data_IF_686006426638
#
_entry.id   IF_686006426638
#
_cell.length_a   1.000
_cell.length_b   1.000
_cell.length_c   1.000
_cell.angle_alpha   90.00
_cell.angle_beta   90.00
_cell.angle_gamma   90.00
#
_symmetry.space_group_name_H-M   'P 1'
#
loop_
_entity.id
_entity.type
_entity.pdbx_description
1 polymer ?
#
# COMPACT_ATOMS: atom_id res chain seq x y z
N UNK A 1 21.00 9.20 2.17
CA UNK A 1 19.83 9.02 1.98
C UNK A 1 19.33 9.17 3.32
N UNK A 2 18.44 10.22 3.33
CA UNK A 2 18.03 10.05 4.97
C UNK A 2 16.14 10.15 4.52
N UNK A 3 15.49 9.03 5.12
CA UNK A 3 14.29 8.33 5.07
C UNK A 3 13.79 8.86 6.49
N UNK A 4 13.05 10.20 6.26
CA UNK A 4 11.91 10.55 7.34
C UNK A 4 10.61 10.04 7.99
N UNK A 5 10.66 8.70 8.31
CA UNK A 5 9.67 7.42 9.02
C UNK A 5 8.53 8.74 9.49
N UNK A 6 8.02 9.69 9.26
CA UNK A 6 6.87 10.19 10.89
C UNK A 6 5.76 10.03 10.55
N UNK A 7 5.16 9.00 11.00
CA UNK A 7 3.27 9.63 11.70
C UNK A 7 4.14 9.86 13.19
N UNK A 8 3.53 10.79 13.83
CA UNK A 8 2.68 11.62 14.88
C UNK A 8 3.89 10.94 16.41
N UNK A 9 4.29 9.90 16.06
CA UNK A 9 4.87 8.75 17.50
C UNK A 9 6.38 8.67 17.67
N UNK A 10 7.03 8.57 16.18
CA UNK A 10 8.36 8.32 16.49
C UNK A 10 8.85 8.25 15.21
N UNK A 11 10.33 8.22 15.31
CA UNK A 11 10.88 8.37 13.99
C UNK A 11 12.56 7.43 13.79
N UNK A 12 12.81 6.97 12.89
CA UNK A 12 14.24 6.44 12.80
C UNK A 12 14.78 6.52 11.59
N UNK A 13 16.02 6.61 11.92
CA UNK A 13 16.95 7.13 10.80
C UNK A 13 17.75 5.89 10.39
N UNK A 14 18.01 5.48 9.03
CA UNK A 14 19.10 4.37 8.99
C UNK A 14 19.88 5.33 7.65
N UNK A 15 21.55 4.94 7.83
CA UNK A 15 22.19 5.07 7.29
C UNK A 15 22.90 3.51 6.76
N UNK A 16 23.33 3.72 5.74
CA UNK A 16 24.43 2.18 5.55
C UNK A 16 23.60 0.95 5.99
N UNK A 17 22.35 1.00 5.82
CA UNK A 17 22.31 -0.25 6.41
C UNK A 17 22.02 -0.43 8.14
N UNK A 18 22.65 0.87 8.97
CA UNK A 18 22.79 0.67 10.28
C UNK A 18 21.20 1.88 10.92
N UNK A 19 20.55 1.53 11.68
CA UNK A 19 19.77 2.30 12.01
C UNK A 19 20.80 3.05 13.29
N UNK A 20 20.64 4.65 12.91
CA UNK A 20 21.72 5.14 14.14
C UNK A 20 20.91 6.03 15.17
N UNK A 21 19.15 6.17 14.58
CA UNK A 21 18.77 7.47 15.39
C UNK A 21 17.56 6.85 15.37
N UNK A 22 17.12 6.64 17.20
CA UNK A 22 15.49 6.08 17.20
C UNK A 22 14.95 7.32 17.64
N UNK A 23 13.87 7.51 17.80
CA UNK A 23 13.38 8.41 19.24
C UNK A 23 11.71 8.10 18.82
N UNK A 24 10.95 8.90 20.30
CA UNK A 24 10.01 9.10 20.35
C UNK A 24 9.47 10.38 20.63
N UNK A 25 8.08 10.66 19.94
CA UNK A 25 7.27 11.93 20.33
C UNK A 25 6.41 11.88 21.57
N UNK A 26 5.99 10.45 21.90
CA UNK A 26 4.98 10.66 22.96
C UNK A 26 5.35 10.26 24.46
N UNK A 27 5.46 11.25 24.82
CA UNK A 27 6.28 11.15 26.78
C UNK A 27 4.88 10.48 27.71
N UNK A 28 4.29 9.62 27.28
CA UNK A 28 3.36 8.71 27.69
C UNK A 28 3.57 7.32 27.02
N UNK A 29 4.48 7.14 26.31
CA UNK A 29 4.89 5.63 25.67
C UNK A 29 6.24 5.84 26.23
N UNK A 30 6.46 4.87 27.45
CA UNK A 30 8.08 4.09 27.63
C UNK A 30 9.02 4.06 25.98
N UNK A 31 9.81 4.50 26.43
CA UNK A 31 11.15 4.00 25.34
C UNK A 31 10.73 2.55 25.47
N UNK A 32 10.06 1.31 24.78
CA UNK A 32 9.96 -0.27 24.51
C UNK A 32 10.30 -0.05 23.30
N UNK A 33 11.16 -1.06 22.85
CA UNK A 33 11.44 -1.19 21.65
C UNK A 33 10.93 -2.51 21.17
N UNK A 34 10.41 -2.80 21.94
CA UNK A 34 8.92 -4.16 21.34
C UNK A 34 7.70 -3.47 21.10
N UNK A 35 7.68 -2.05 20.57
CA UNK A 35 6.42 -1.37 20.89
C UNK A 35 6.20 -1.31 19.45
N UNK A 36 5.23 -1.98 19.30
CA UNK A 36 4.49 -2.44 17.68
C UNK A 36 3.08 -0.75 17.33
N UNK A 37 4.36 -0.62 16.37
CA UNK A 37 4.06 1.16 16.06
C UNK A 37 3.19 0.79 14.99
N UNK A 38 1.70 1.48 14.83
CA UNK A 38 1.02 1.30 13.27
C UNK A 38 1.01 1.89 12.44
N UNK A 39 1.45 1.63 11.28
CA UNK A 39 2.45 1.98 9.89
C UNK A 39 1.59 3.02 9.24
N UNK A 40 -0.10 3.43 9.66
CA UNK A 40 -0.84 4.13 8.90
C UNK A 40 -0.58 4.15 7.41
N UNK A 41 -0.24 5.32 6.40
CA UNK A 41 -0.29 5.24 5.23
C UNK A 41 1.21 4.50 4.63
N UNK A 42 2.14 3.82 5.68
CA UNK A 42 3.09 3.07 4.97
C UNK A 42 2.44 1.51 5.02
N UNK A 43 1.96 0.96 5.45
CA UNK A 43 1.12 -0.01 4.80
C UNK A 43 0.72 0.32 3.53
N UNK A 44 0.67 0.91 2.85
CA UNK A 44 0.18 0.72 1.50
C UNK A 44 1.75 0.61 0.30
N UNK A 45 2.89 0.92 1.24
CA UNK A 45 3.86 0.34 0.77
C UNK A 45 4.54 -1.03 0.57
N UNK A 46 4.03 -2.12 1.75
CA UNK A 46 3.75 -3.26 1.42
C UNK A 46 2.71 -3.54 0.95
N UNK A 47 1.59 -3.36 0.28
CA UNK A 47 1.03 -3.55 -0.93
C UNK A 47 1.69 -3.52 -1.57
N UNK A 48 2.24 -2.36 -2.44
CA UNK A 48 2.72 -2.41 -2.91
C UNK A 48 4.09 -3.29 -3.73
N UNK A 49 4.95 -3.43 -2.40
CA UNK A 49 5.97 -4.92 -2.43
C UNK A 49 5.17 -6.30 -2.96
N UNK A 50 4.21 -6.21 -2.42
CA UNK A 50 3.47 -7.33 -2.76
C UNK A 50 3.27 -7.69 -3.91
N UNK A 51 2.46 -6.61 -4.45
CA UNK A 51 2.45 -6.31 -6.66
C UNK A 51 3.88 -6.85 -7.19
N UNK A 52 4.69 -6.04 -6.49
CA UNK A 52 6.19 -6.49 -7.18
C UNK A 52 6.48 -7.59 -6.89
N UNK A 53 6.02 -8.49 -5.83
CA UNK A 53 6.47 -10.08 -5.79
C UNK A 53 5.55 -10.33 -7.09
N UNK A 54 4.32 -10.52 -7.17
CA UNK A 54 3.70 -11.05 -7.90
C UNK A 54 4.10 -10.94 -9.31
N UNK A 55 4.45 -9.90 -9.61
CA UNK A 55 4.73 -9.84 -10.84
C UNK A 55 6.60 -9.83 -10.98
N UNK A 56 7.60 -10.02 -10.23
CA UNK A 56 8.54 -11.17 -10.73
C UNK A 56 8.38 -12.36 -10.17
N UNK A 57 7.43 -12.94 -9.53
CA UNK A 57 7.28 -14.62 -9.56
C UNK A 57 6.04 -15.20 -11.03
N UNK A 58 5.59 -13.95 -11.88
CA UNK A 58 5.16 -14.13 -13.01
C UNK A 58 3.28 -14.46 -12.34
N UNK A 59 2.72 -14.02 -11.38
CA UNK A 59 1.52 -14.47 -11.43
C UNK A 59 0.94 -13.16 -12.31
N UNK A 60 1.32 -11.92 -12.25
CA UNK A 60 0.82 -10.91 -12.82
C UNK A 60 2.05 -10.75 -13.83
N UNK A 61 1.40 -11.04 -15.45
CA UNK A 61 2.50 -10.78 -16.26
C UNK A 61 3.09 -9.33 -16.79
N UNK A 62 2.19 -8.37 -16.91
CA UNK A 62 2.23 -7.11 -16.91
C UNK A 62 1.50 -6.32 -15.88
N UNK A 63 2.37 -4.78 -15.70
CA UNK A 63 1.68 -4.02 -14.92
C UNK A 63 0.28 -3.05 -15.61
N UNK A 64 0.64 -3.28 -16.82
CA UNK A 64 0.09 -2.87 -17.97
C UNK A 64 -1.29 -3.34 -18.52
N UNK A 65 -1.99 -4.53 -17.94
CA UNK A 65 -2.68 -5.38 -17.74
C UNK A 65 -3.94 -4.83 -16.83
N UNK A 66 -5.17 -4.81 -17.27
CA UNK A 66 -6.25 -4.02 -16.42
C UNK A 66 -5.88 -4.92 -15.35
N UNK A 67 -6.69 -4.61 -14.45
CA UNK A 67 -7.04 -5.31 -12.81
C UNK A 67 -8.75 -6.39 -13.24
N UNK A 68 -9.04 -5.87 -14.08
CA UNK A 68 -10.19 -6.63 -14.68
C UNK A 68 -9.70 -8.39 -15.08
N UNK A 69 -8.80 -7.92 -15.86
CA UNK A 69 -7.61 -9.34 -15.90
C UNK A 69 -7.59 -10.64 -15.13
N UNK A 70 -7.20 -9.88 -13.92
CA UNK A 70 -7.50 -11.09 -12.95
C UNK A 70 -8.42 -11.13 -11.64
N UNK A 71 -8.96 -10.08 -11.75
CA UNK A 71 -10.34 -10.02 -10.93
C UNK A 71 -11.58 -10.13 -11.24
N UNK A 72 -12.52 -11.00 -10.92
CA UNK A 72 -13.53 -10.79 -11.36
C UNK A 72 -14.63 -9.62 -10.41
N UNK A 73 -14.13 -9.74 -8.76
CA UNK A 73 -14.84 -8.06 -8.20
C UNK A 73 -14.55 -6.80 -9.17
N UNK A 74 -13.26 -6.50 -9.45
CA UNK A 74 -12.56 -5.82 -10.02
C UNK A 74 -13.84 -5.75 -11.64
N UNK A 75 -13.53 -6.93 -12.37
CA UNK A 75 -14.58 -6.99 -13.71
C UNK A 75 -15.79 -6.11 -13.49
N UNK A 76 -16.56 -6.71 -12.35
CA UNK A 76 -17.90 -5.57 -11.96
C UNK A 76 -17.98 -4.63 -11.18
N UNK A 77 -17.15 -3.63 -11.38
CA UNK A 77 -16.81 -2.07 -10.97
C UNK A 77 -16.51 -1.24 -11.91
N UNK A 78 -16.24 -0.18 -11.30
CA UNK A 78 -15.37 0.86 -12.14
C UNK A 78 -14.17 0.76 -12.09
N UNK A 79 -13.31 -0.12 -11.72
CA UNK A 79 -12.10 -0.57 -11.90
C UNK A 79 -11.81 -1.53 -12.80
N UNK A 80 -12.69 -1.81 -13.64
CA UNK A 80 -12.71 -3.00 -14.96
C UNK A 80 -11.72 -2.60 -15.77
N UNK A 81 -11.51 -1.25 -16.17
CA UNK A 81 -10.58 -0.85 -17.35
C UNK A 81 -9.68 -0.11 -16.96
N UNK A 82 -9.02 -0.52 -15.60
CA UNK A 82 -7.78 0.31 -14.82
C UNK A 82 -7.14 -0.67 -15.00
N UNK A 83 -5.68 0.12 -15.44
CA UNK A 83 -4.32 -0.74 -15.52
C UNK A 83 -4.10 -0.85 -13.61
N UNK A 84 -3.38 -2.34 -13.81
CA UNK A 84 -2.22 -2.13 -12.25
C UNK A 84 -1.50 -0.71 -12.03
N UNK A 85 -0.64 -0.38 -12.87
CA UNK A 85 -0.14 0.54 -12.88
C UNK A 85 -0.62 1.44 -12.73
N UNK A 86 -1.69 1.94 -13.02
CA UNK A 86 -2.69 3.13 -12.77
C UNK A 86 -3.32 3.29 -11.12
N UNK A 87 -3.52 1.65 -10.85
CA UNK A 87 -3.99 1.90 -9.37
C UNK A 87 -2.79 2.03 -8.16
N UNK A 88 -1.75 1.70 -8.86
CA UNK A 88 -0.01 1.29 -7.74
C UNK A 88 -0.15 3.44 -7.76
N UNK A 89 0.02 4.11 -8.58
CA UNK A 89 0.19 4.83 -8.93
C UNK A 89 -1.05 5.95 -7.98
N UNK A 90 -2.34 5.70 -8.02
CA UNK A 90 -3.28 6.33 -7.35
C UNK A 90 -3.84 7.55 -9.01
N UNK A 91 -3.95 6.66 -9.94
CA UNK A 91 -4.05 7.72 -11.56
C UNK A 91 -5.38 7.05 -12.10
N UNK A 92 -6.08 6.47 -11.25
CA UNK A 92 -7.39 6.04 -11.91
C UNK A 92 -8.47 6.84 -12.54
N UNK A 93 -8.39 8.35 -12.30
CA UNK A 93 -8.74 9.17 -13.01
C UNK A 93 -10.22 9.71 -12.51
N UNK A 94 -10.23 9.69 -10.78
CA UNK A 94 -11.55 10.36 -10.08
C UNK A 94 -11.68 11.34 -10.83
N UNK A 95 -13.32 11.92 -10.93
CA UNK A 95 -13.59 13.32 -10.96
C UNK A 95 -13.65 13.72 -9.13
N UNK A 96 -14.09 15.01 -9.66
CA UNK A 96 -13.63 15.95 -8.21
C UNK A 96 -14.70 15.81 -6.72
N UNK A 97 -15.64 14.47 -6.92
CA UNK A 97 -16.68 14.62 -6.35
C UNK A 97 -15.36 14.02 -4.37
N UNK A 98 -14.86 14.78 -3.74
CA UNK A 98 -14.40 14.24 -2.59
C UNK A 98 -15.45 13.70 -1.55
N UNK A 99 -16.83 14.23 -1.76
CA UNK A 99 -17.75 13.76 -0.22
C UNK A 99 -17.74 12.26 -0.28
N UNK A 100 -18.16 11.49 -1.64
CA UNK A 100 -18.31 10.56 -1.84
C UNK A 100 -16.92 9.59 -1.54
N UNK A 101 -15.96 9.98 -1.42
CA UNK A 101 -14.20 9.30 -1.18
C UNK A 101 -14.24 9.37 0.64
N UNK A 102 -14.80 10.71 1.56
CA UNK A 102 -14.63 10.39 2.59
C UNK A 102 -15.92 9.51 2.95
N UNK A 103 -17.26 9.29 2.94
CA UNK A 103 -18.36 8.19 2.89
C UNK A 103 -17.69 7.14 2.62
N UNK A 104 -17.11 6.79 1.70
CA UNK A 104 -16.34 5.47 1.06
C UNK A 104 -15.28 5.30 2.45
N UNK A 105 -14.46 6.24 2.78
CA UNK A 105 -13.06 5.84 3.41
C UNK A 105 -13.89 5.48 4.45
N UNK A 106 -14.76 6.11 5.35
CA UNK A 106 -15.63 5.89 6.79
C UNK A 106 -16.02 4.07 6.92
N UNK A 107 -16.43 4.34 5.69
CA UNK A 107 -17.06 2.97 5.52
C UNK A 107 -16.25 1.69 5.20
N UNK A 108 -15.13 1.84 4.87
CA UNK A 108 -13.80 0.91 5.03
C UNK A 108 -12.90 0.80 6.76
N UNK A 109 -13.23 2.11 7.28
CA UNK A 109 -12.71 2.65 8.61
C UNK A 109 -13.37 2.23 10.01
N UNK A 110 -14.62 2.34 9.53
CA UNK A 110 -15.69 2.30 10.60
C UNK A 110 -16.40 0.61 11.01
N UNK A 111 -15.94 0.31 11.84
CA UNK A 111 -16.34 -1.08 12.27
C UNK A 111 -17.51 -1.04 13.13
N UNK A 112 -18.20 -0.40 12.88
CA UNK A 112 -19.63 0.00 13.57
C UNK A 112 -20.73 0.26 12.97
N UNK A 113 -20.81 0.41 11.83
CA UNK A 113 -21.87 -0.11 10.64
C UNK A 113 -22.54 -1.58 10.41
N UNK A 114 -22.87 -1.98 11.30
CA UNK A 114 -23.97 -2.88 11.38
C UNK A 114 -23.31 -4.47 10.20
N UNK A 115 -22.11 -4.63 10.16
CA UNK A 115 -21.93 -5.65 9.88
C UNK A 115 -21.11 -5.37 8.12
N UNK A 116 -21.23 -3.92 7.52
CA UNK A 116 -20.94 -3.36 6.07
C UNK A 116 -19.43 -3.43 5.96
N UNK A 117 -18.46 -4.34 6.84
CA UNK A 117 -17.30 -4.26 7.20
C UNK A 117 -16.48 -5.35 5.80
N UNK A 118 -17.10 -4.90 4.56
CA UNK A 118 -16.91 -6.16 3.62
C UNK A 118 -16.19 -5.01 2.36
N UNK A 119 -15.13 -5.13 2.00
CA UNK A 119 -14.61 -4.52 1.10
C UNK A 119 -14.56 -4.37 -0.21
N UNK A 120 -14.99 -5.60 -0.42
CA UNK A 120 -15.37 -6.11 -2.11
C UNK A 120 -16.82 -4.81 -2.35
N UNK A 121 -17.34 -5.39 -1.35
CA UNK A 121 -19.11 -4.83 -1.13
C UNK A 121 -18.83 -2.88 -1.63
N UNK A 122 -18.14 -2.60 -0.85
CA UNK A 122 -17.86 -0.65 -0.53
C UNK A 122 -17.20 -1.10 -1.81
N UNK A 123 -16.41 -1.59 -2.68
CA UNK A 123 -15.84 -1.06 -4.00
C UNK A 123 -16.77 -1.27 -5.18
N UNK A 124 -18.00 -2.07 -5.09
CA UNK A 124 -18.93 -2.45 -6.02
C UNK A 124 -20.03 -1.33 -5.73
N UNK A 125 -20.09 -0.77 -4.69
CA UNK A 125 -20.92 0.48 -4.93
C UNK A 125 -20.40 2.03 -5.28
N UNK A 126 -19.44 1.99 -5.50
CA UNK A 126 -18.92 2.88 -6.33
C UNK A 126 -19.22 3.47 -7.82
N UNK A 127 -19.85 4.51 -8.16
CA UNK A 127 -20.87 4.71 -9.64
C UNK A 127 -20.33 6.03 -10.29
N UNK A 128 -18.87 6.15 -9.24
CA UNK A 128 -18.54 8.23 -9.90
C UNK A 128 -17.70 7.74 -11.12
N UNK A 129 -18.08 8.78 -12.28
CA UNK A 129 -17.68 8.59 -13.35
C UNK A 129 -15.68 9.10 -13.26
N UNK A 130 -15.03 8.12 -13.95
CA UNK A 130 -13.62 8.57 -14.14
C UNK A 130 -13.62 9.83 -15.55
N UNK A 131 -12.51 10.55 -14.43
CA UNK A 131 -12.07 11.28 -16.29
C UNK A 131 -10.58 10.22 -17.02
N UNK A 132 -9.77 10.94 -17.66
CA UNK A 132 -8.51 9.85 -18.18
C UNK A 132 -7.69 9.45 -17.16
N UNK A 133 -7.58 8.17 -16.98
CA UNK A 133 -6.45 7.34 -16.14
C UNK A 133 -5.06 7.55 -16.19
N UNK A 134 -4.10 7.93 -15.57
CA UNK A 134 -2.62 7.89 -15.82
C UNK A 134 -1.83 9.20 -15.67
N UNK A 135 -3.21 10.81 -15.88
CA UNK A 135 -2.46 11.87 -16.09
C UNK A 135 -1.90 12.30 -14.94
N UNK A 136 -2.90 12.04 -13.56
CA UNK A 136 -2.33 12.36 -12.35
C UNK A 136 -2.74 12.05 -11.07
N UNK A 137 -1.74 11.69 -10.28
CA UNK A 137 -2.14 11.16 -8.80
C UNK A 137 -3.03 11.69 -8.20
N UNK A 138 -3.98 11.00 -7.74
CA UNK A 138 -4.84 11.27 -6.56
C UNK A 138 -5.01 10.74 -5.33
N UNK A 139 -4.60 11.04 -4.33
CA UNK A 139 -3.67 10.24 -2.70
C UNK A 139 -5.31 9.62 -2.00
N UNK A 140 -5.68 8.64 -2.34
CA UNK A 140 -6.83 8.30 -1.69
C UNK A 140 -6.88 7.05 -1.09
N UNK A 141 -7.82 6.16 -0.10
CA UNK A 141 -7.75 4.85 0.10
C UNK A 141 -8.19 3.92 -0.93
N UNK A 142 -9.28 3.96 -1.99
CA UNK A 142 -10.23 3.54 -2.83
C UNK A 142 -9.13 2.40 -3.82
N UNK A 143 -8.20 3.31 -4.58
CA UNK A 143 -7.37 1.88 -4.97
C UNK A 143 -6.44 1.47 -4.62
N UNK A 144 -5.75 1.57 -3.74
CA UNK A 144 -5.32 0.69 -2.59
C UNK A 144 -6.50 -0.66 -2.33
N UNK A 145 -7.48 -0.47 -2.02
CA UNK A 145 -8.83 -1.25 -1.65
C UNK A 145 -8.66 -2.08 -2.67
N UNK A 146 -9.04 -1.66 -4.00
CA UNK A 146 -9.15 -2.52 -5.31
C UNK A 146 -7.85 -3.57 -4.91
N UNK A 147 -6.50 -2.43 -5.00
CA UNK A 147 -5.45 -3.53 -5.23
C UNK A 147 -5.43 -4.92 -4.20
N UNK A 148 -5.81 -4.41 -3.08
CA UNK A 148 -5.99 -5.58 -1.99
C UNK A 148 -7.05 -6.86 -2.45
N UNK A 149 -8.29 -6.33 -2.98
CA UNK A 149 -8.83 -7.37 -3.54
C UNK A 149 -8.01 -8.16 -4.84
N UNK A 150 -7.43 -7.51 -5.29
CA UNK A 150 -6.49 -8.38 -6.92
C UNK A 150 -5.37 -9.26 -6.32
N UNK A 151 -5.08 -8.68 -5.31
CA UNK A 151 -3.98 -9.55 -4.79
C UNK A 151 -4.60 -11.17 -4.18
N UNK A 152 -5.82 -10.85 -3.75
CA UNK A 152 -6.13 -12.08 -2.68
C UNK A 152 -7.27 -13.14 -4.51
N UNK A 153 -7.74 -12.12 -5.05
CA UNK A 153 -8.40 -13.02 -5.85
C UNK A 153 -7.43 -14.09 -6.64
N UNK A 154 -6.22 -13.25 -7.00
CA UNK A 154 -4.90 -13.56 -7.73
C UNK A 154 -4.22 -14.68 -6.92
N UNK A 155 -4.48 -14.75 -5.55
CA UNK A 155 -3.45 -15.27 -4.68
C UNK A 155 -4.68 -16.54 -3.68
N UNK A 156 -5.85 -16.31 -3.98
CA UNK A 156 -6.64 -16.56 -3.18
C UNK A 156 -5.98 -16.50 -1.67
N UNK A 157 -5.50 -15.63 -0.97
CA UNK A 157 -4.51 -15.43 -0.17
C UNK A 157 -4.94 -13.87 0.47
N UNK A 158 -4.93 -13.93 1.72
CA UNK A 158 -4.71 -12.19 1.98
C UNK A 158 -3.58 -11.52 1.99
N UNK A 159 -3.57 -9.98 1.80
CA UNK A 159 -2.32 -9.37 1.15
C UNK A 159 -1.20 -9.74 2.32
N UNK A 160 -1.88 -9.38 3.83
CA UNK A 160 -0.87 -9.97 4.95
C UNK A 160 -0.50 -11.31 4.83
N UNK A 161 -1.03 -11.98 4.41
CA UNK A 161 -0.49 -13.90 4.42
C UNK A 161 0.31 -13.29 3.48
N UNK A 162 0.29 -13.16 1.48
CA UNK A 162 1.50 -13.04 0.91
C UNK A 162 2.55 -12.54 1.05
N UNK A 163 2.16 -11.10 1.58
CA UNK A 163 3.64 -10.31 1.94
C UNK A 163 4.17 -11.17 3.51
N UNK A 164 3.51 -11.70 4.38
CA UNK A 164 4.18 -12.38 5.20
C UNK A 164 5.18 -13.58 4.85
N UNK A 165 4.55 -14.47 3.51
CA UNK A 165 5.15 -15.54 3.68
C UNK A 165 6.62 -15.22 2.33
N UNK A 166 6.28 -13.83 1.55
CA UNK A 166 6.95 -13.90 0.44
C UNK A 166 8.03 -12.27 0.16
N UNK A 167 7.49 -11.54 1.26
CA UNK A 167 8.08 -10.29 1.13
C UNK A 167 8.81 -10.17 2.67
N UNK A 168 8.21 -10.45 3.80
CA UNK A 168 8.29 -9.95 5.22
C UNK A 168 9.81 -10.47 5.60
N UNK A 169 9.97 -11.63 5.25
CA UNK A 169 11.37 -12.56 5.78
C UNK A 169 12.43 -12.38 5.20
N UNK A 170 12.52 -11.21 3.94
CA UNK A 170 12.88 -10.71 3.24
C UNK A 170 13.92 -9.41 3.79
N UNK A 171 13.18 -8.89 4.08
CA UNK A 171 13.29 -7.38 5.33
C UNK A 171 13.69 -7.77 6.53
N UNK A 172 14.48 -9.07 6.90
CA UNK A 172 14.97 -9.17 8.02
C UNK A 172 14.59 -8.55 9.53
N UNK A 173 13.02 -9.41 9.66
CA UNK A 173 12.12 -8.42 10.59
C UNK A 173 13.00 -9.15 11.88
N UNK A 174 12.50 -8.32 13.19
CA UNK A 174 12.94 -8.69 14.67
C UNK A 174 11.50 -9.33 14.82
N UNK A 175 10.83 -9.12 15.05
CA UNK A 175 9.38 -8.92 15.35
C UNK A 175 8.20 -9.56 14.71
N UNK A 176 7.24 -9.87 15.18
CA UNK A 176 6.06 -10.03 14.05
C UNK A 176 5.42 -9.49 13.29
N UNK A 177 4.19 -9.58 12.34
CA UNK A 177 3.59 -8.91 11.70
C UNK A 177 2.19 -8.84 11.81
N UNK A 178 1.66 -8.03 12.30
CA UNK A 178 0.13 -7.86 12.87
C UNK A 178 -0.62 -6.75 11.36
N UNK A 179 -1.63 -7.23 11.03
CA UNK A 179 -2.49 -6.42 9.93
C UNK A 179 -3.95 -6.86 10.48
N UNK A 180 -4.91 -6.13 10.04
CA UNK A 180 -6.46 -5.31 10.25
C UNK A 180 -6.92 -5.86 9.04
N UNK A 181 -7.96 -6.91 9.15
CA UNK A 181 -8.69 -7.50 7.63
C UNK A 181 -9.97 -7.06 7.93
N UNK A 182 -11.15 -7.55 7.52
CA UNK A 182 -12.24 -6.86 7.16
C UNK A 182 -12.92 -8.12 7.71
N UNK A 183 -14.33 -8.70 7.82
CA UNK A 183 -14.99 -9.99 8.23
C UNK A 183 -14.87 -11.26 7.18
N UNK A 184 -14.58 -10.90 5.83
CA UNK A 184 -13.84 -12.05 4.99
C UNK A 184 -12.29 -12.33 4.96
N UNK A 185 -11.78 -11.42 5.58
CA UNK A 185 -10.00 -11.67 6.06
C UNK A 185 -9.41 -11.02 5.24
N UNK A 186 -10.26 -9.65 4.51
CA UNK A 186 -9.25 -9.29 3.63
C UNK A 186 -8.51 -7.93 4.29
N UNK A 187 -7.19 -7.92 3.96
CA UNK A 187 -6.62 -7.11 4.45
C UNK A 187 -6.47 -5.88 4.19
N UNK A 188 -6.81 -4.73 5.58
CA UNK A 188 -6.84 -3.01 5.27
C UNK A 188 -5.57 -2.96 5.11
N UNK A 189 -5.24 -2.94 3.27
CA UNK A 189 -4.40 -2.25 2.58
C UNK A 189 -4.03 -0.33 2.88
N UNK A 190 -5.00 0.03 3.19
CA UNK A 190 -4.42 1.70 3.67
C UNK A 190 -3.97 1.96 4.31
N UNK A 191 -3.90 1.12 5.56
CA UNK A 191 -3.29 2.05 6.91
C UNK A 191 -3.84 0.63 7.98
N UNK A 192 -3.90 -0.59 7.60
CA UNK A 192 -3.91 -2.22 8.55
C UNK A 192 -2.69 -2.39 9.24
N UNK A 193 -1.21 -2.36 8.97
CA UNK A 193 -0.41 -3.19 9.22
C UNK A 193 0.41 -2.25 10.69
N UNK A 194 1.04 -3.38 11.63
CA UNK A 194 1.08 -2.95 12.81
C UNK A 194 3.22 -3.65 12.57
N UNK A 195 4.13 -3.14 12.54
CA UNK A 195 5.45 -3.63 12.85
C UNK A 195 6.23 -2.90 13.84
N UNK A 196 7.20 -3.85 14.60
CA UNK A 196 7.83 -2.91 15.64
C UNK A 196 9.03 -1.50 14.52
N UNK A 197 9.23 -0.78 15.32
CA UNK A 197 9.81 0.28 14.45
C UNK A 197 11.37 0.15 13.66
N UNK A 198 11.87 -0.60 14.27
CA UNK A 198 12.94 -1.26 13.03
C UNK A 198 12.67 -2.15 11.75
N UNK A 199 11.60 -3.17 12.25
CA UNK A 199 11.25 -3.56 10.86
C UNK A 199 10.52 -2.66 9.97
N UNK A 200 9.83 -1.46 10.15
CA UNK A 200 9.53 -0.24 9.11
C UNK A 200 10.76 0.20 8.30
N UNK A 201 12.34 0.69 9.38
CA UNK A 201 13.19 1.06 8.84
C UNK A 201 14.02 -0.56 8.25
N UNK A 202 13.44 -1.71 8.23
CA UNK A 202 14.19 -2.57 7.81
C UNK A 202 13.82 -2.92 6.15
N UNK A 203 12.53 -2.60 6.18
CA UNK A 203 11.71 -2.45 4.78
C UNK A 203 12.06 -1.61 4.02
N UNK A 204 12.89 -0.90 4.87
CA UNK A 204 13.23 0.50 3.85
C UNK A 204 14.81 0.40 3.09
N UNK A 205 15.20 -0.76 4.45
CA UNK A 205 16.72 -0.82 3.53
C UNK A 205 16.57 -2.27 2.73
N UNK A 206 15.50 -3.12 2.58
CA UNK A 206 14.89 -4.13 2.01
C UNK A 206 14.71 -3.16 0.42
N UNK A 207 13.94 -2.05 0.63
CA UNK A 207 13.66 -1.65 -1.05
C UNK A 207 15.09 -0.98 -1.62
N UNK A 208 16.17 -0.46 -1.03
CA UNK A 208 16.89 0.14 -0.94
C UNK A 208 18.18 -1.02 -1.73
N UNK A 209 18.41 -1.79 -1.00
CA UNK A 209 19.28 -3.01 -1.39
C UNK A 209 18.55 -3.80 -2.30
N UNK A 210 17.48 -4.06 -2.96
CA UNK A 210 16.47 -4.33 -3.97
C UNK A 210 17.54 -3.65 -5.78
N UNK A 211 17.10 -2.33 -5.00
CA UNK A 211 17.23 -1.21 -6.24
C UNK A 211 18.93 -1.56 -6.19
N UNK A 212 20.03 -1.47 -5.36
CA UNK A 212 21.44 -1.54 -5.93
C UNK A 212 21.36 -3.09 -6.52
N UNK A 213 20.86 -3.89 -6.12
CA UNK A 213 21.19 -5.20 -6.89
C UNK A 213 20.99 -5.37 -8.01
N UNK A 214 19.91 -4.29 -8.82
CA UNK A 214 19.06 -4.14 -9.85
C UNK A 214 18.78 -5.78 -9.86
N UNK A 215 17.82 -6.20 -8.72
CA UNK A 215 16.29 -7.52 -8.78
C UNK A 215 15.88 -7.29 -9.36
N UNK A 216 14.72 -7.97 -9.87
CA UNK A 216 13.47 -7.91 -10.37
C UNK A 216 12.73 -6.97 -9.13
N UNK A 217 12.14 -6.97 -8.50
CA UNK A 217 12.43 -6.22 -7.29
C UNK A 217 12.60 -5.05 -7.37
N UNK A 218 14.01 -4.69 -7.38
CA UNK A 218 14.84 -3.61 -7.63
C UNK A 218 14.35 -2.74 -9.15
N UNK A 219 13.97 -3.52 -9.90
CA UNK A 219 13.37 -3.32 -11.45
C UNK A 219 12.23 -2.55 -10.90
N UNK A 220 11.19 -3.42 -10.42
CA UNK A 220 9.84 -2.97 -10.27
C UNK A 220 9.85 -1.40 -9.33
N UNK A 221 10.85 -1.50 -8.61
CA UNK A 221 10.67 0.19 -7.43
C UNK A 221 10.95 1.05 -8.56
N UNK A 222 12.34 0.96 -8.95
CA UNK A 222 13.06 1.90 -10.30
C UNK A 222 11.82 2.22 -11.36
N UNK A 223 10.90 1.37 -11.82
CA UNK A 223 9.98 1.59 -12.72
C UNK A 223 9.10 2.44 -12.09
N UNK A 224 8.67 2.38 -10.70
CA UNK A 224 7.45 3.22 -9.60
C UNK A 224 8.23 4.70 -10.04
N UNK A 225 9.21 4.68 -9.46
CA UNK A 225 9.86 6.01 -9.05
C UNK A 225 10.42 6.95 -11.25
N UNK A 226 10.57 6.17 -11.85
CA UNK A 226 10.50 6.57 -12.83
C UNK A 226 9.09 7.30 -13.85
N UNK A 227 8.44 6.36 -13.12
CA UNK A 227 6.77 6.40 -13.57
C UNK A 227 5.75 7.08 -12.72
N UNK A 228 6.47 7.72 -11.72
CA UNK A 228 5.70 8.27 -10.91
C UNK A 228 4.95 9.86 -11.32
N UNK A 229 3.93 10.57 -10.88
CA UNK A 229 3.17 11.28 -11.20
C UNK A 229 2.68 12.21 -10.33
N UNK A 230 2.56 13.54 -10.59
CA UNK A 230 2.57 14.72 -10.33
C UNK A 230 1.55 14.12 -9.30
N UNK A 231 1.31 15.20 -7.96
CA UNK A 231 0.50 14.92 -7.20
C UNK A 231 -0.94 15.91 -7.07
N UNK A 232 -1.87 15.97 -7.01
CA UNK A 232 -3.37 16.84 -6.98
C UNK A 232 -3.00 17.89 -5.27
N UNK A 233 -2.29 17.55 -4.67
CA UNK A 233 -2.54 17.57 -3.22
C UNK A 233 -1.12 18.41 -2.86
N UNK A 234 -0.27 17.94 -3.45
CA UNK A 234 1.09 18.41 -2.82
C UNK A 234 1.93 18.94 -3.80
N UNK A 235 2.46 20.22 -3.94
CA UNK A 235 3.05 21.01 -5.33
C UNK A 235 4.76 20.47 -5.43
N UNK A 236 5.01 20.19 -6.24
CA UNK A 236 5.83 19.36 -6.23
C UNK A 236 6.41 17.96 -6.02
N UNK A 237 5.52 17.34 -5.63
CA UNK A 237 5.43 15.99 -5.10
C UNK A 237 5.28 14.73 -6.43
N UNK A 238 5.80 13.71 -6.51
CA UNK A 238 5.30 12.76 -7.47
C UNK A 238 4.92 11.42 -6.36
N UNK A 239 4.30 10.40 -6.94
CA UNK A 239 3.65 9.37 -6.16
C UNK A 239 3.72 8.22 -7.44
N UNK A 240 4.24 7.10 -7.02
CA UNK A 240 5.27 5.88 -7.87
C UNK A 240 3.68 4.68 -6.79
N UNK A 241 4.17 3.55 -7.00
CA UNK A 241 3.79 2.41 -6.59
C UNK A 241 3.25 2.55 -4.92
N UNK A 242 2.39 3.07 -4.41
CA UNK A 242 2.14 3.24 -3.17
C UNK A 242 3.42 3.91 -2.85
N UNK A 243 4.21 4.97 -2.84
CA UNK A 243 5.25 5.41 -2.13
C UNK A 243 5.62 6.71 -2.63
N UNK A 244 5.92 7.94 -1.96
CA UNK A 244 6.32 9.28 -2.55
C UNK A 244 7.55 9.28 -2.60
#
# INVERSE_FOLDING_TARGET
>A
YKFFIAPFNFYALAINDVCIVYGRYNKKLKDNPDFYAHGMSMTKTAVGLTVGHLLCSGEIKSLDDTASTYSQSLNNSIYKDITIRNLLRMSRGINKNRDNEKKFHHMMMNRQDNGSNDLVKVIQKIKTKFSEQGKMSRYHSLDITATSILINEITQKSVAQVFFENVFPKTKPEGALYWLEDKNKMSLGMAGMFLKTRDWANMANYMNNEIKSKSCMGNYLLDGVKNALPTSTRKYQKYGYYFW
#
